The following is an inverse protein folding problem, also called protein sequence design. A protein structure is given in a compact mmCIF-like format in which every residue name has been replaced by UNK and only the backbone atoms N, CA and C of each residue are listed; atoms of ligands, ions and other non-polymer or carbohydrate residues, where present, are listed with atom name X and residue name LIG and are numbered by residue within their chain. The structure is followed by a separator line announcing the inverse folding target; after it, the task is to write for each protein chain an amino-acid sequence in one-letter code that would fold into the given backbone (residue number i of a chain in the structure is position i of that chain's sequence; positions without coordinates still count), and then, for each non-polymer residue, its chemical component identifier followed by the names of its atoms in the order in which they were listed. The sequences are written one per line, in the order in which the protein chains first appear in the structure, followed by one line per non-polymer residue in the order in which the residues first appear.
data_IF_255503159026
#
_entry.id   IF_255503159026
#
_cell.length_a   1.000
_cell.length_b   1.000
_cell.length_c   1.000
_cell.angle_alpha   90.00
_cell.angle_beta   90.00
_cell.angle_gamma   90.00
#
_symmetry.space_group_name_H-M   'P 1'
#
loop_
_entity.id
_entity.type
_entity.pdbx_description
1 polymer ?
#
# COMPACT_ATOMS: atom_id res chain seq x y z
N UNK A 1 -27.56 6.23 -0.14
CA UNK A 1 -26.28 6.91 -0.31
C UNK A 1 -26.10 7.84 -1.16
N UNK A 2 -25.86 8.88 -1.78
CA UNK A 2 -25.59 9.48 -2.74
C UNK A 2 -24.25 9.26 -3.34
N UNK A 3 -24.34 9.60 -4.80
CA UNK A 3 -23.23 9.63 -5.63
C UNK A 3 -22.09 9.94 -4.93
N UNK A 4 -21.55 11.48 -3.88
CA UNK A 4 -20.67 12.16 -3.40
C UNK A 4 -20.19 11.20 -1.96
N UNK A 5 -21.53 10.70 -1.60
CA UNK A 5 -21.38 9.64 -0.67
C UNK A 5 -20.39 8.17 -0.65
N UNK A 6 -20.79 7.97 -1.89
CA UNK A 6 -19.92 6.86 -2.51
C UNK A 6 -18.74 6.84 -2.72
N UNK A 7 -17.96 8.25 -3.09
CA UNK A 7 -16.78 8.50 -3.89
C UNK A 7 -16.17 9.07 -2.38
N UNK A 8 -16.55 9.40 -1.35
CA UNK A 8 -15.79 9.71 0.38
C UNK A 8 -15.62 8.36 0.44
N UNK A 9 -16.69 7.49 0.56
CA UNK A 9 -16.60 6.30 1.13
C UNK A 9 -15.40 5.66 0.59
N UNK A 10 -15.44 5.76 -1.01
CA UNK A 10 -14.34 4.38 -1.84
C UNK A 10 -13.25 5.18 -1.33
N UNK A 11 -12.97 6.65 -1.42
CA UNK A 11 -11.47 7.00 -1.48
C UNK A 11 -10.83 7.02 -0.02
N UNK A 12 -11.55 7.11 0.99
CA UNK A 12 -11.44 7.11 2.14
C UNK A 12 -10.54 5.42 2.73
N UNK A 13 -11.75 4.13 2.44
CA UNK A 13 -11.23 2.90 2.17
C UNK A 13 -9.85 2.92 1.24
N UNK A 14 -9.76 3.19 0.33
CA UNK A 14 -8.54 3.68 -0.79
C UNK A 14 -6.92 3.96 -0.25
N UNK A 15 -7.13 5.01 0.67
CA UNK A 15 -6.22 5.85 1.68
C UNK A 15 -5.87 4.86 2.83
N UNK A 16 -6.65 4.48 3.51
CA UNK A 16 -6.90 3.35 4.75
C UNK A 16 -5.87 2.14 4.39
N UNK A 17 -6.59 1.62 2.91
CA UNK A 17 -5.32 0.53 2.81
C UNK A 17 -4.29 0.26 2.34
N UNK A 18 -3.70 2.04 1.80
CA UNK A 18 -2.19 2.33 1.49
C UNK A 18 -1.65 2.67 2.68
N UNK A 19 -2.44 3.46 4.01
CA UNK A 19 -1.28 3.84 5.02
C UNK A 19 -1.20 2.53 6.03
N UNK A 20 -2.26 1.67 6.33
CA UNK A 20 -2.11 0.26 6.41
C UNK A 20 -0.87 -0.53 6.21
N UNK A 21 -0.57 -0.69 4.85
CA UNK A 21 0.05 -1.38 4.34
C UNK A 21 1.79 -0.42 4.39
N UNK A 22 1.79 0.76 4.13
CA UNK A 22 2.88 1.47 4.40
C UNK A 22 3.43 1.24 6.06
N UNK A 23 2.73 1.69 6.57
CA UNK A 23 3.28 0.80 8.28
C UNK A 23 3.47 0.16 8.31
N UNK A 24 3.03 -1.06 7.49
CA UNK A 24 3.17 -2.49 7.85
C UNK A 24 5.05 -2.66 6.98
N UNK A 25 5.12 -2.16 6.42
CA UNK A 25 6.47 -2.16 6.19
C UNK A 25 7.37 -1.65 6.21
N UNK A 26 7.28 -0.07 6.97
CA UNK A 26 8.28 -0.01 7.64
C UNK A 26 8.04 -0.72 8.77
N UNK A 27 7.09 -1.25 9.66
CA UNK A 27 7.43 -2.05 10.40
C UNK A 27 8.29 -2.73 10.79
N UNK A 28 7.85 -3.93 9.22
CA UNK A 28 8.99 -4.92 9.07
C UNK A 28 10.27 -4.44 8.71
N UNK A 29 10.82 -4.01 7.85
CA UNK A 29 12.29 -3.34 7.57
C UNK A 29 12.45 -2.42 8.04
N UNK A 30 11.90 -1.77 9.14
CA UNK A 30 12.19 -0.44 10.51
C UNK A 30 12.49 0.84 9.46
N UNK A 31 12.45 0.92 8.43
CA UNK A 31 12.85 1.91 7.59
C UNK A 31 12.16 1.73 6.02
N UNK A 32 11.56 2.82 5.32
CA UNK A 32 11.38 2.93 4.24
C UNK A 32 11.98 3.80 3.48
N UNK A 33 12.43 4.00 2.29
CA UNK A 33 12.88 5.44 1.56
C UNK A 33 11.43 6.04 0.62
N UNK A 34 11.87 7.50 0.77
CA UNK A 34 10.62 8.20 0.22
C UNK A 34 10.66 7.71 -1.00
N UNK A 35 11.27 7.24 -1.95
CA UNK A 35 11.63 6.17 -3.51
C UNK A 35 10.18 5.25 -3.01
N UNK A 36 10.40 4.04 -2.08
CA UNK A 36 9.04 3.20 -2.07
C UNK A 36 8.13 3.60 -1.36
N UNK A 37 7.83 4.76 -0.54
CA UNK A 37 6.67 5.08 0.09
C UNK A 37 5.96 5.89 -1.54
N UNK A 38 6.77 6.73 -2.09
CA UNK A 38 5.48 7.16 -3.28
C UNK A 38 5.93 5.93 -4.46
N UNK A 39 6.33 5.30 -4.86
CA UNK A 39 5.85 4.23 -5.39
C UNK A 39 4.79 3.65 -4.64
N UNK A 40 4.83 3.01 -3.52
CA UNK A 40 3.39 2.25 -2.98
C UNK A 40 2.24 2.78 -3.00
N UNK A 41 2.49 4.41 -2.49
CA UNK A 41 1.26 5.72 -2.65
C UNK A 41 0.71 5.58 -4.24
N UNK A 42 1.50 5.58 -5.13
CA UNK A 42 1.02 5.60 -6.88
C UNK A 42 0.05 4.26 -7.36
N UNK A 43 0.52 3.11 -6.57
CA UNK A 43 0.25 1.48 -6.85
C UNK A 43 -1.48 1.95 -6.99
N UNK A 44 -1.93 0.61 -7.58
CA UNK A 44 -3.42 0.49 -7.85
C UNK A 44 -3.67 -0.42 -6.99
N UNK A 45 -5.17 -0.30 -6.70
CA UNK A 45 -5.62 -0.94 -5.52
C UNK A 45 -5.48 -2.72 -5.38
N UNK A 46 -5.38 -3.09 -6.27
CA UNK A 46 -5.19 -4.54 -6.42
C UNK A 46 -3.47 -4.70 -6.16
N UNK A 47 -2.86 -4.33 -6.65
CA UNK A 47 -1.40 -4.82 -6.34
C UNK A 47 -0.85 -4.24 -5.53
N UNK A 48 -1.94 -3.11 -4.37
CA UNK A 48 -1.76 -2.94 -2.46
C UNK A 48 -2.16 -4.05 -1.89
N UNK A 49 -3.36 -4.85 -2.53
CA UNK A 49 -3.93 -6.08 -1.90
C UNK A 49 -2.41 -7.34 -2.12
N UNK A 50 -2.38 -7.26 -3.17
CA UNK A 50 -1.02 -8.50 -3.45
C UNK A 50 -0.46 -8.12 -2.66
N UNK A 51 0.69 -7.01 -2.77
CA UNK A 51 1.66 -6.98 -2.04
C UNK A 51 1.43 -7.34 -0.37
N UNK A 52 -0.13 -6.94 -0.08
CA UNK A 52 -0.26 -7.11 1.80
C UNK A 52 -0.83 -8.74 1.59
N UNK A 53 -1.18 -9.23 1.01
CA UNK A 53 -1.67 -10.94 0.71
C UNK A 53 -0.06 -11.71 0.56
N UNK A 54 1.34 -10.87 0.51
CA UNK A 54 2.91 -11.72 0.26
C UNK A 54 3.38 -11.11 1.19
N UNK A 55 3.07 -10.37 2.33
CA UNK A 55 3.83 -8.89 2.82
C UNK A 55 4.79 -10.14 3.69
N UNK A 56 4.40 -11.45 4.26
CA UNK A 56 5.44 -12.26 4.90
C UNK A 56 6.01 -12.76 3.92
N UNK A 57 5.85 -13.30 2.61
CA UNK A 57 7.29 -13.81 1.67
C UNK A 57 8.05 -13.06 1.36
N UNK A 58 8.19 -11.63 1.74
CA UNK A 58 8.69 -10.64 1.04
C UNK A 58 10.04 -10.27 1.83
N UNK A 59 10.95 -10.66 1.85
CA UNK A 59 12.19 -10.42 2.61
C UNK A 59 12.96 -9.31 2.65
N UNK A 60 13.57 -8.51 1.54
CA UNK A 60 13.59 -7.75 1.49
C UNK A 60 12.68 -6.02 1.16
N UNK A 61 13.60 -4.99 1.18
CA UNK A 61 13.07 -3.59 0.70
C UNK A 61 12.68 -3.92 -0.61
N UNK A 62 14.03 -4.17 -1.68
CA UNK A 62 13.86 -4.49 -3.17
C UNK A 62 13.21 -6.23 -3.56
N UNK A 63 12.75 -6.97 -2.69
CA UNK A 63 11.41 -7.53 -3.00
C UNK A 63 10.57 -6.58 -3.41
N UNK A 64 10.37 -5.43 -3.42
CA UNK A 64 8.78 -4.41 -3.38
C UNK A 64 9.26 -4.09 -4.71
N UNK A 65 10.24 -4.23 -6.01
CA UNK A 65 10.17 -3.73 -6.97
C UNK A 65 9.80 -4.96 -7.87
N UNK A 66 9.07 -6.12 -7.55
CA UNK A 66 8.39 -6.66 -8.25
C UNK A 66 6.86 -6.50 -8.44
N UNK A 67 6.69 -5.58 -7.68
CA UNK A 67 5.22 -4.63 -8.17
C UNK A 67 5.47 -3.70 -8.60
N UNK A 68 6.32 -2.73 -9.07
CA UNK A 68 6.43 -1.33 -9.45
C UNK A 68 6.28 -1.56 -10.86
#
# INVERSE_FOLDING_TARGET
MTEIGRMIWEEGRRLGKREILNYQLIKKFKKLSPYYEEKINSLSETVIEVIALEIFDIETVEDLEKYF
#
